data_IF_548585131492
#
_entry.id   IF_548585131492
#
_cell.length_a   1.000
_cell.length_b   1.000
_cell.length_c   1.000
_cell.angle_alpha   90.00
_cell.angle_beta   90.00
_cell.angle_gamma   90.00
#
_symmetry.space_group_name_H-M   'P 1'
#
loop_
_entity.id
_entity.type
_entity.pdbx_description
1 polymer ?
#
# COMPACT_ATOMS: atom_id res chain seq x y z
N UNK A 1 26.66 4.86 -22.49
CA UNK A 1 26.01 6.09 -21.74
C UNK A 1 24.52 5.96 -22.01
N UNK A 2 23.80 5.53 -21.12
CA UNK A 2 22.16 5.18 -21.28
C UNK A 2 21.76 7.31 -21.51
N UNK A 3 21.17 7.41 -22.40
CA UNK A 3 20.72 9.26 -22.26
C UNK A 3 19.37 8.75 -21.95
N UNK A 4 19.36 9.57 -20.26
CA UNK A 4 17.84 9.43 -19.55
C UNK A 4 17.00 10.31 -20.82
N UNK A 5 16.13 10.40 -21.69
CA UNK A 5 15.44 11.12 -22.08
C UNK A 5 13.68 11.46 -21.23
N UNK A 6 13.82 12.48 -20.87
CA UNK A 6 12.67 12.68 -19.37
C UNK A 6 11.67 13.58 -19.83
N UNK A 7 10.44 13.44 -20.28
CA UNK A 7 9.55 14.47 -20.58
C UNK A 7 9.16 14.94 -19.63
N UNK A 8 8.69 16.62 -19.93
CA UNK A 8 8.54 17.46 -19.10
C UNK A 8 6.66 16.74 -18.66
N UNK A 9 6.30 16.00 -19.36
CA UNK A 9 4.61 15.70 -18.97
C UNK A 9 4.95 14.37 -17.57
N UNK A 10 4.06 14.61 -16.21
CA UNK A 10 4.03 13.25 -15.76
C UNK A 10 3.21 12.23 -16.08
N UNK A 11 3.51 11.21 -15.60
CA UNK A 11 3.44 10.06 -15.86
C UNK A 11 1.58 9.55 -15.30
N UNK A 12 1.03 9.32 -16.44
CA UNK A 12 -0.48 8.90 -16.10
C UNK A 12 -0.11 7.91 -14.82
N UNK A 13 -1.62 8.38 -13.86
CA UNK A 13 -1.98 6.60 -12.86
C UNK A 13 -1.87 5.45 -13.72
N UNK A 14 -2.36 5.55 -14.66
CA UNK A 14 -2.43 4.15 -15.52
C UNK A 14 -1.20 3.61 -15.98
N UNK A 15 0.24 4.38 -16.49
CA UNK A 15 1.48 4.62 -16.55
C UNK A 15 1.47 4.13 -15.79
N UNK A 16 1.58 4.25 -14.65
CA UNK A 16 2.01 4.16 -13.27
C UNK A 16 1.66 2.25 -12.72
N UNK A 17 0.59 2.17 -12.70
CA UNK A 17 0.24 0.55 -12.56
C UNK A 17 0.56 0.12 -13.50
N UNK A 18 0.73 0.15 -14.87
CA UNK A 18 1.18 -0.85 -15.73
C UNK A 18 2.62 -1.44 -16.26
N UNK A 19 3.29 -0.23 -15.41
CA UNK A 19 5.09 -0.50 -14.88
C UNK A 19 5.17 -1.08 -14.05
N UNK A 20 4.06 -1.01 -12.89
CA UNK A 20 4.00 -1.72 -11.92
C UNK A 20 3.78 -3.51 -12.01
N UNK A 21 2.95 -3.46 -12.69
CA UNK A 21 2.35 -4.85 -13.16
C UNK A 21 3.48 -5.87 -14.13
N UNK A 22 4.08 -5.10 -14.88
CA UNK A 22 5.24 -5.65 -15.59
C UNK A 22 6.90 -5.60 -14.70
N UNK A 23 7.10 -4.68 -13.37
CA UNK A 23 8.03 -5.49 -12.85
C UNK A 23 7.26 -6.94 -11.37
N UNK A 24 5.90 -6.48 -11.63
CA UNK A 24 5.84 -7.67 -10.92
C UNK A 24 5.99 -8.92 -11.71
N UNK A 25 5.71 -9.17 -12.91
CA UNK A 25 5.70 -10.16 -13.96
C UNK A 25 7.12 -10.38 -14.01
N UNK A 26 8.47 -9.53 -13.73
CA UNK A 26 9.51 -9.66 -14.11
C UNK A 26 10.10 -10.63 -12.87
N UNK A 27 9.49 -10.29 -11.34
CA UNK A 27 9.61 -10.55 -10.25
C UNK A 27 9.03 -11.97 -9.66
N UNK A 28 8.28 -12.59 -11.22
CA UNK A 28 7.42 -13.98 -10.59
C UNK A 28 6.64 -13.77 -10.38
N UNK A 29 5.99 -12.99 -10.06
CA UNK A 29 4.51 -12.77 -9.58
C UNK A 29 3.57 -12.58 -10.48
N UNK A 30 1.87 -12.96 -10.04
CA UNK A 30 0.90 -12.53 -10.56
C UNK A 30 0.35 -11.55 -10.80
N UNK A 31 0.56 -10.63 -11.94
CA UNK A 31 0.72 -9.15 -12.18
C UNK A 31 -0.98 -9.01 -12.14
N UNK A 32 -1.92 -10.11 -12.11
CA UNK A 32 -3.14 -9.57 -12.24
C UNK A 32 -3.58 -9.39 -10.02
N UNK A 33 -2.78 -10.17 -9.58
CA UNK A 33 -3.35 -9.56 -8.19
C UNK A 33 -2.64 -8.43 -7.46
N UNK A 34 -1.70 -7.36 -8.67
CA UNK A 34 -1.24 -6.33 -8.19
C UNK A 34 -1.61 -5.40 -8.84
N UNK A 35 -1.82 -4.17 -8.16
CA UNK A 35 -2.32 -2.52 -8.78
C UNK A 35 -1.55 -1.63 -7.81
N UNK A 36 -1.59 -0.59 -8.31
CA UNK A 36 -0.79 0.20 -7.44
C UNK A 36 -1.23 1.17 -6.28
N UNK A 37 -2.55 1.44 -6.48
CA UNK A 37 -3.63 1.12 -5.52
C UNK A 37 -3.70 0.54 -3.99
N UNK A 38 -3.60 -0.78 -4.85
CA UNK A 38 -3.76 -1.85 -3.69
C UNK A 38 -3.14 -2.28 -2.87
N UNK A 39 -1.71 -2.03 -3.37
CA UNK A 39 0.11 -2.37 -2.72
C UNK A 39 -0.22 -0.31 -1.87
N UNK A 40 -0.55 0.56 -2.06
CA UNK A 40 -0.69 1.83 -1.04
C UNK A 40 -1.46 1.60 0.16
N UNK A 41 -2.88 0.59 -0.31
CA UNK A 41 -3.89 -0.32 0.97
C UNK A 41 -2.88 -1.07 1.28
N UNK A 42 -2.22 -1.95 1.02
CA UNK A 42 -1.74 -3.30 1.66
C UNK A 42 -0.75 -3.06 2.55
N UNK A 43 0.15 -1.71 2.49
CA UNK A 43 1.03 -1.10 3.15
C UNK A 43 0.74 -0.32 4.70
N UNK A 44 -0.78 0.23 4.69
CA UNK A 44 -1.36 0.31 5.73
C UNK A 44 -1.66 -0.79 6.77
N UNK A 45 -2.23 -2.22 5.99
CA UNK A 45 -2.96 -3.08 6.51
C UNK A 45 -1.48 -3.84 7.13
N UNK A 46 -0.53 -3.85 6.18
CA UNK A 46 0.65 -3.93 6.76
C UNK A 46 1.23 -3.21 7.67
N UNK A 47 2.02 -2.56 8.19
CA UNK A 47 1.56 -1.68 8.91
C UNK A 47 1.27 -1.55 10.34
N UNK A 48 -0.05 -1.77 10.23
CA UNK A 48 -1.31 -2.17 11.32
C UNK A 48 -0.64 -3.38 11.76
N UNK A 49 -0.48 -4.48 11.43
CA UNK A 49 0.04 -5.67 11.66
C UNK A 49 0.75 -5.88 12.15
N UNK A 50 2.19 -4.81 11.51
CA UNK A 50 3.62 -5.18 12.71
C UNK A 50 3.39 -3.97 14.24
N UNK A 51 2.39 -3.38 14.49
CA UNK A 51 2.22 -2.76 15.40
C UNK A 51 2.69 -1.10 15.31
N UNK A 52 3.12 -1.20 13.66
CA UNK A 52 3.53 0.29 13.77
C UNK A 52 2.28 1.53 14.15
N UNK A 53 2.55 2.26 14.44
CA UNK A 53 1.30 3.80 14.92
C UNK A 53 1.05 4.30 13.34
N UNK A 54 -0.29 4.46 13.57
CA UNK A 54 -1.02 5.15 12.58
C UNK A 54 -0.53 6.56 11.96
N UNK A 55 -0.14 7.09 12.90
CA UNK A 55 0.37 8.37 12.28
C UNK A 55 1.99 8.32 11.53
N UNK A 56 2.60 7.85 12.30
CA UNK A 56 3.78 7.16 11.48
C UNK A 56 3.48 6.69 10.19
N UNK A 57 2.52 5.49 9.74
CA UNK A 57 2.25 5.23 8.59
C UNK A 57 1.18 6.10 7.45
N UNK A 58 1.10 6.99 8.24
CA UNK A 58 0.37 7.96 7.40
C UNK A 58 1.34 8.62 7.01
N UNK A 59 1.97 9.20 7.35
CA UNK A 59 3.35 9.75 6.98
C UNK A 59 4.14 9.79 6.08
N UNK A 60 4.68 8.79 5.91
CA UNK A 60 5.34 7.59 4.80
C UNK A 60 4.42 7.72 3.70
N UNK A 61 3.22 7.26 4.01
CA UNK A 61 1.74 6.94 2.93
C UNK A 61 1.64 8.48 2.49
N UNK A 62 1.47 9.14 3.04
CA UNK A 62 0.74 10.73 2.45
C UNK A 62 -0.55 10.78 2.93
N UNK A 63 -1.62 9.72 3.61
CA UNK A 63 -2.77 9.74 3.75
C UNK A 63 -2.65 11.31 4.38
N UNK A 64 -3.94 12.22 4.62
CA UNK A 64 -4.57 13.44 5.06
C UNK A 64 -5.46 13.13 6.13
N UNK A 65 -6.64 12.52 5.45
CA UNK A 65 -7.42 11.89 6.65
C UNK A 65 -7.51 10.71 7.53
N UNK A 66 -7.20 10.66 8.87
CA UNK A 66 -7.39 9.65 9.67
C UNK A 66 -8.42 8.66 9.52
N UNK A 67 -9.27 8.77 9.20
CA UNK A 67 -10.74 8.05 9.40
C UNK A 67 -10.50 7.29 8.14
N UNK A 68 -9.52 7.72 7.19
CA UNK A 68 -9.87 7.13 5.74
C UNK A 68 -8.65 5.87 6.46
N UNK A 69 -7.62 5.91 7.01
CA UNK A 69 -6.19 5.55 6.95
C UNK A 69 -6.74 4.45 8.25
N UNK A 70 -7.48 4.56 9.24
CA UNK A 70 -8.11 3.61 10.21
C UNK A 70 -8.76 2.88 10.01
N UNK A 71 -9.29 2.80 8.55
CA UNK A 71 -10.15 1.21 8.29
C UNK A 71 -9.61 0.28 8.08
N UNK A 72 -8.07 0.61 7.48
CA UNK A 72 -7.24 -0.75 7.58
C UNK A 72 -6.63 -1.07 8.35
N UNK A 73 -6.37 -0.74 9.67
CA UNK A 73 -6.06 -0.78 10.83
C UNK A 73 -7.06 -1.38 11.69
N UNK A 74 -8.02 -1.07 11.52
CA UNK A 74 -9.31 -1.28 12.30
C UNK A 74 -9.22 -3.29 11.72
N UNK A 75 -9.72 -3.17 10.34
CA UNK A 75 -9.39 -4.43 9.69
C UNK A 75 -8.40 -5.61 9.86
N UNK A 76 -7.41 -4.73 10.19
CA UNK A 76 -6.07 -5.65 10.68
C UNK A 76 -6.27 -6.13 11.72
N UNK A 77 -6.56 -5.15 13.14
CA UNK A 77 -7.04 -5.87 13.94
C UNK A 77 -8.04 -6.64 14.41
N UNK A 78 -9.20 -6.64 13.78
CA UNK A 78 -10.24 -7.84 13.56
C UNK A 78 -9.51 -8.96 13.22
N UNK A 79 -8.74 -8.83 11.88
CA UNK A 79 -8.19 -10.53 11.68
C UNK A 79 -6.98 -11.21 13.07
N UNK A 80 -6.51 -10.26 13.44
CA UNK A 80 -5.29 -10.32 14.42
C UNK A 80 -6.62 -11.13 15.90
N UNK A 81 -7.09 -10.78 16.01
CA UNK A 81 -8.27 -11.44 17.01
C UNK A 81 -7.99 -10.77 18.45
N UNK A 82 -7.19 -9.58 18.72
CA UNK A 82 -6.42 -8.77 19.84
C UNK A 82 -8.09 -8.53 20.98
N UNK A 83 -8.66 -7.67 20.07
CA UNK A 83 -9.72 -7.40 20.91
C UNK A 83 -10.71 -8.50 21.58
N UNK A 84 -10.94 -9.78 20.44
CA UNK A 84 -11.69 -10.84 21.10
C UNK A 84 -10.98 -11.68 22.08
N UNK A 85 -9.70 -11.44 22.27
CA UNK A 85 -9.02 -11.80 23.33
C UNK A 85 -8.88 -11.28 24.84
N UNK A 86 -9.53 -10.23 24.77
CA UNK A 86 -9.32 -9.51 26.09
C UNK A 86 -10.78 -9.71 27.21
N UNK A 87 -11.81 -10.69 26.59
CA UNK A 87 -12.89 -11.44 27.23
C UNK A 87 -12.90 -12.76 27.56
N UNK A 88 -11.17 -13.02 27.50
CA UNK A 88 -11.26 -14.46 28.17
C UNK A 88 -10.64 -14.75 29.26
#
# INVERSE_FOLDING_TARGET
MRRCNLEPRALTPQAVNLILKRRAAAAGLDAQLFSAHGLRAGYLTETARRGIPLVEAMQQSQHRSISQASRYYNDAERQLGRAARLIV
#
